data_IF_206610135663
#
_entry.id   IF_206610135663
#
_cell.length_a   1.000
_cell.length_b   1.000
_cell.length_c   1.000
_cell.angle_alpha   90.00
_cell.angle_beta   90.00
_cell.angle_gamma   90.00
#
_symmetry.space_group_name_H-M   'P 1'
#
loop_
_entity.id
_entity.type
_entity.pdbx_description
1 polymer ?
#
# COMPACT_ATOMS: atom_id res chain seq x y z
N UNK A 1 7.48 -24.58 -11.28
CA UNK A 1 7.56 -23.08 -10.91
C UNK A 1 8.83 -22.37 -11.26
N UNK A 2 8.81 -21.57 -12.73
CA UNK A 2 10.24 -20.95 -12.77
C UNK A 2 10.48 -19.96 -11.63
N UNK A 3 11.74 -20.28 -11.22
CA UNK A 3 12.63 -19.52 -10.38
C UNK A 3 12.91 -17.78 -11.66
N UNK A 4 12.05 -17.05 -10.93
CA UNK A 4 11.72 -15.78 -12.03
C UNK A 4 12.69 -15.16 -10.79
N UNK A 5 14.43 -15.24 -11.31
CA UNK A 5 15.29 -13.67 -11.38
C UNK A 5 15.48 -13.39 -9.91
N UNK A 6 16.85 -13.65 -9.53
CA UNK A 6 17.16 -13.06 -7.59
C UNK A 6 17.71 -12.14 -8.15
N UNK A 7 17.94 -11.11 -9.27
CA UNK A 7 19.11 -9.89 -9.79
C UNK A 7 17.51 -8.99 -10.29
N UNK A 8 16.23 -9.10 -10.79
CA UNK A 8 15.91 -8.54 -11.10
C UNK A 8 15.17 -8.10 -10.11
N UNK A 9 14.34 -9.05 -8.68
CA UNK A 9 13.70 -8.42 -7.69
C UNK A 9 14.88 -8.32 -7.06
N UNK A 10 15.93 -7.99 -6.83
CA UNK A 10 17.24 -6.93 -6.15
C UNK A 10 17.26 -5.23 -6.82
N UNK A 11 17.05 -5.55 -8.30
CA UNK A 11 16.77 -4.06 -8.80
C UNK A 11 15.57 -3.50 -8.21
N UNK A 12 14.48 -4.41 -8.44
CA UNK A 12 13.78 -3.56 -7.72
C UNK A 12 13.07 -2.90 -6.38
N UNK A 13 13.96 -3.76 -5.20
CA UNK A 13 14.27 -3.70 -4.08
C UNK A 13 14.59 -2.14 -3.91
N UNK A 14 16.35 -2.58 -4.89
CA UNK A 14 17.27 -1.06 -4.43
C UNK A 14 16.67 0.39 -4.92
N UNK A 15 15.62 0.17 -6.34
CA UNK A 15 15.20 1.38 -6.48
C UNK A 15 14.15 1.87 -5.56
N UNK A 16 13.33 1.22 -5.04
CA UNK A 16 11.81 1.56 -4.01
C UNK A 16 12.84 1.70 -2.88
N UNK A 17 13.72 1.63 -2.67
CA UNK A 17 14.83 2.01 -1.42
C UNK A 17 15.46 3.92 -2.14
N UNK A 18 15.73 3.20 -3.23
CA UNK A 18 16.21 5.09 -3.79
C UNK A 18 15.29 5.98 -4.43
N UNK A 19 13.79 5.61 -4.48
CA UNK A 19 12.96 6.44 -4.38
C UNK A 19 12.45 6.82 -2.98
N UNK A 20 12.48 5.73 -1.76
CA UNK A 20 12.11 6.33 -0.27
C UNK A 20 12.87 7.52 0.15
N UNK A 21 13.94 6.91 -0.41
CA UNK A 21 15.51 7.97 -0.28
C UNK A 21 15.30 9.31 -0.84
N UNK A 22 14.58 9.80 -1.30
CA UNK A 22 14.50 10.96 -2.06
C UNK A 22 12.74 11.57 -1.75
N UNK A 23 12.06 10.50 -1.50
CA UNK A 23 10.11 10.98 -1.33
C UNK A 23 9.87 10.70 -0.10
N UNK A 24 9.27 11.89 0.96
CA UNK A 24 8.65 11.28 1.92
C UNK A 24 7.56 9.92 1.52
N UNK A 25 6.97 10.29 0.52
CA UNK A 25 5.87 9.15 0.20
C UNK A 25 5.74 9.18 -1.45
N UNK A 26 5.18 7.87 -1.61
CA UNK A 26 5.00 7.33 -3.06
C UNK A 26 4.12 6.25 -3.06
N UNK A 27 3.58 6.18 -4.91
CA UNK A 27 3.20 4.93 -4.66
C UNK A 27 3.89 4.43 -6.22
N UNK A 28 4.23 3.32 -6.51
CA UNK A 28 4.60 2.75 -7.60
C UNK A 28 4.29 1.46 -8.27
N UNK A 29 4.35 1.16 -9.17
CA UNK A 29 3.95 -0.07 -10.56
C UNK A 29 5.26 -0.63 -10.23
N UNK A 30 5.30 -1.55 -9.64
CA UNK A 30 6.59 -2.58 -10.05
C UNK A 30 6.64 -3.35 -11.07
N UNK A 31 5.50 -3.89 -11.55
CA UNK A 31 5.09 -4.77 -12.79
C UNK A 31 5.39 -3.61 -14.10
N UNK A 32 4.74 -2.71 -14.05
CA UNK A 32 4.93 -1.65 -14.98
C UNK A 32 6.23 -0.60 -14.96
N UNK A 33 6.92 -0.62 -14.07
CA UNK A 33 8.04 0.15 -13.38
C UNK A 33 7.84 2.27 -14.19
N UNK A 34 6.38 2.13 -13.11
CA UNK A 34 6.28 3.55 -13.36
C UNK A 34 5.64 4.21 -11.97
N UNK A 35 5.93 5.37 -11.88
CA UNK A 35 5.04 6.03 -10.56
C UNK A 35 3.49 6.24 -10.94
N UNK A 36 2.81 5.94 -9.72
CA UNK A 36 1.45 5.86 -9.91
C UNK A 36 1.18 7.03 -8.70
N UNK A 37 0.55 8.10 -10.01
CA UNK A 37 0.67 9.58 -9.43
C UNK A 37 -1.21 10.19 -9.73
N UNK A 38 -1.93 9.63 -9.69
CA UNK A 38 -3.64 9.41 -10.34
C UNK A 38 -4.34 8.45 -9.25
N UNK A 39 -5.60 8.40 -9.10
CA UNK A 39 -6.28 8.11 -8.79
C UNK A 39 -6.57 7.42 -7.34
N UNK A 40 -6.84 6.47 -6.61
CA UNK A 40 -7.12 6.22 -5.17
C UNK A 40 -6.21 4.60 -4.85
N UNK A 41 -5.21 4.91 -3.75
CA UNK A 41 -4.57 4.02 -3.22
C UNK A 41 -5.03 3.42 -2.23
N UNK A 42 -5.06 2.00 -1.91
CA UNK A 42 -5.44 1.59 -0.33
C UNK A 42 -4.46 0.31 -0.59
N UNK A 43 -3.84 0.40 1.24
CA UNK A 43 -2.69 -0.49 1.30
C UNK A 43 -3.77 -2.28 1.43
N UNK A 44 -3.03 -3.13 1.52
CA UNK A 44 -3.38 -4.40 1.55
C UNK A 44 -3.14 -4.86 3.08
N UNK A 45 -3.82 -5.44 3.89
CA UNK A 45 -3.40 -5.79 5.08
C UNK A 45 -2.13 -6.77 5.26
N UNK A 46 -1.29 -6.70 5.18
CA UNK A 46 -0.75 -7.72 5.37
C UNK A 46 0.46 -7.96 6.97
N UNK A 47 0.33 -9.48 7.37
CA UNK A 47 0.82 -9.87 8.35
C UNK A 47 1.98 -9.05 8.19
N UNK A 48 2.60 -8.28 9.57
CA UNK A 48 3.97 -7.91 9.63
C UNK A 48 4.15 -7.79 10.84
N UNK A 49 5.64 -7.31 11.48
CA UNK A 49 5.75 -6.97 12.86
C UNK A 49 5.25 -5.59 13.49
N UNK A 50 4.62 -5.95 14.32
CA UNK A 50 3.55 -4.53 14.69
C UNK A 50 4.16 -3.42 15.22
N UNK A 51 5.57 -3.41 15.37
CA UNK A 51 6.68 -2.18 15.37
C UNK A 51 7.20 -1.77 14.29
N UNK A 52 7.45 -2.56 13.03
CA UNK A 52 8.48 -2.30 12.05
C UNK A 52 7.46 -2.71 10.98
N UNK A 53 6.29 -2.89 10.80
CA UNK A 53 5.13 -3.51 9.58
C UNK A 53 5.73 -4.45 8.86
N UNK A 54 5.67 -5.25 7.65
CA UNK A 54 6.14 -5.97 6.96
C UNK A 54 7.50 -5.96 6.56
N UNK A 55 8.19 -6.86 6.07
CA UNK A 55 9.79 -6.38 5.21
C UNK A 55 9.30 -6.29 3.77
N UNK A 56 10.31 -5.00 3.25
CA UNK A 56 9.71 -4.60 1.96
C UNK A 56 9.95 -6.06 1.10
N UNK A 57 10.79 -6.96 0.83
CA UNK A 57 10.68 -8.13 -0.15
C UNK A 57 9.57 -8.94 0.30
N UNK A 58 8.43 -8.95 1.46
CA UNK A 58 7.02 -9.18 1.61
C UNK A 58 6.13 -8.71 0.69
N UNK A 59 6.39 -7.15 1.13
CA UNK A 59 5.56 -6.38 0.55
C UNK A 59 5.62 -6.72 -1.43
N UNK A 60 6.69 -6.29 -1.99
CA UNK A 60 7.53 -6.63 -3.24
C UNK A 60 6.52 -7.95 -3.55
N UNK A 61 6.46 -9.17 -3.44
CA UNK A 61 6.14 -10.46 -3.37
C UNK A 61 4.81 -10.29 -3.36
N UNK A 62 4.02 -9.66 -2.43
CA UNK A 62 2.94 -9.49 -2.42
C UNK A 62 1.95 -8.92 -3.38
N UNK A 63 2.75 -7.87 -3.56
CA UNK A 63 2.30 -6.84 -4.19
C UNK A 63 2.50 -7.20 -6.02
N UNK A 64 3.29 -8.45 -6.43
CA UNK A 64 3.42 -9.19 -7.63
C UNK A 64 2.27 -10.18 -7.49
N UNK A 65 2.26 -10.72 -6.77
CA UNK A 65 1.25 -11.75 -6.12
C UNK A 65 -0.99 -10.58 -6.83
N UNK A 66 -0.31 -9.51 -6.42
CA UNK A 66 -1.82 -8.88 -6.94
C UNK A 66 -1.75 -7.68 -7.32
N UNK A 67 -2.23 -6.44 -7.46
CA UNK A 67 -2.29 -5.23 -8.57
C UNK A 67 -0.53 -4.44 -8.21
N UNK A 68 0.40 -5.22 -8.30
CA UNK A 68 1.74 -4.63 -8.71
C UNK A 68 2.13 -3.19 -7.92
N UNK A 69 1.12 -2.98 -7.06
CA UNK A 69 1.63 -1.54 -6.66
C UNK A 69 2.23 -1.69 -5.56
N UNK A 70 2.74 -0.88 -5.09
CA UNK A 70 4.19 -0.63 -4.09
C UNK A 70 3.81 0.78 -3.33
N UNK A 71 3.18 1.12 -2.19
CA UNK A 71 3.29 2.49 -1.71
C UNK A 71 4.76 2.31 -0.23
N UNK A 72 5.55 3.77 -0.50
CA UNK A 72 6.27 4.07 0.63
C UNK A 72 6.02 5.04 1.37
N UNK A 73 5.80 4.99 2.74
CA UNK A 73 5.81 6.55 3.54
C UNK A 73 7.07 6.61 4.64
N UNK A 74 7.71 7.96 4.59
CA UNK A 74 8.51 8.05 5.73
C UNK A 74 8.07 8.46 7.15
N UNK A 75 8.63 7.93 7.95
CA UNK A 75 7.77 8.55 9.47
C UNK A 75 8.69 9.70 9.86
N UNK A 76 8.18 10.38 10.93
CA UNK A 76 8.95 11.71 11.75
C UNK A 76 10.46 10.90 12.05
N UNK A 77 10.81 9.89 12.52
CA UNK A 77 11.93 9.33 12.83
C UNK A 77 12.65 8.96 11.74
N UNK A 78 12.34 9.17 10.63
CA UNK A 78 13.28 8.32 9.10
C UNK A 78 12.97 7.18 8.76
N UNK A 79 12.23 6.70 9.64
CA UNK A 79 12.02 4.84 8.88
C UNK A 79 10.80 5.00 8.26
N UNK A 80 11.29 4.29 7.09
CA UNK A 80 10.27 4.17 5.66
C UNK A 80 8.89 2.61 6.07
N UNK A 81 7.69 3.23 5.98
CA UNK A 81 6.77 1.69 6.03
C UNK A 81 6.30 1.56 4.61
N UNK A 82 6.66 0.44 4.24
CA UNK A 82 5.67 0.02 2.82
C UNK A 82 4.95 -1.19 3.26
N UNK A 83 3.83 -0.87 1.56
CA UNK A 83 2.49 -1.43 2.34
C UNK A 83 2.61 -1.99 0.34
N UNK A 84 1.82 -3.12 0.47
CA UNK A 84 1.82 -3.30 -0.68
C UNK A 84 0.16 -3.13 -0.69
N UNK A 85 -0.09 -2.03 -2.21
CA UNK A 85 -1.71 -1.53 -2.38
C UNK A 85 -2.45 -2.09 -3.71
N UNK A 86 -3.58 -1.30 -3.52
CA UNK A 86 -4.40 -1.87 -5.07
C UNK A 86 -4.91 0.04 -5.28
N UNK A 87 -4.93 -0.06 -6.71
CA UNK A 87 -5.36 1.27 -7.28
C UNK A 87 -6.89 1.19 -7.46
N UNK A 88 -7.35 1.96 -7.43
CA UNK A 88 -9.05 2.46 -7.61
C UNK A 88 -9.05 3.77 -8.27
N UNK A 89 -10.40 3.25 -9.17
CA UNK A 89 -10.98 4.85 -10.15
C UNK A 89 -12.32 5.39 -9.20
N UNK A 90 -12.75 4.75 -8.20
CA UNK A 90 -14.02 4.63 -7.98
C UNK A 90 -13.61 4.78 -5.88
N UNK A 91 -14.68 5.51 -5.75
CA UNK A 91 -14.02 5.86 -4.32
C UNK A 91 -15.18 4.72 -3.22
N UNK A 92 -16.26 4.42 -3.62
CA UNK A 92 -16.99 3.49 -2.92
C UNK A 92 -16.25 2.00 -3.04
N UNK A 93 -15.44 1.40 -3.69
CA UNK A 93 -15.08 0.75 -3.86
C UNK A 93 -13.80 0.28 -2.93
N UNK A 94 -13.08 1.81 -3.00
CA UNK A 94 -11.84 2.29 -2.47
C UNK A 94 -11.74 1.51 -0.98
N UNK A 95 -12.88 2.18 -0.61
CA UNK A 95 -13.65 2.78 0.83
C UNK A 95 -14.21 1.48 1.42
N UNK A 96 -14.81 0.45 0.37
CA UNK A 96 -15.35 -0.69 0.81
C UNK A 96 -13.80 -1.85 1.19
N UNK A 97 -12.91 -1.60 -0.13
CA UNK A 97 -11.63 -2.41 -0.24
C UNK A 97 -11.11 -2.24 1.68
N UNK A 98 -11.12 -0.92 1.88
CA UNK A 98 -10.27 -0.29 3.03
C UNK A 98 -10.51 -1.16 4.10
N UNK A 99 -11.85 -0.70 4.40
CA UNK A 99 -12.39 -1.40 5.45
C UNK A 99 -12.56 -3.21 5.61
N UNK A 100 -12.69 -3.78 4.69
CA UNK A 100 -12.40 -5.04 4.50
C UNK A 100 -10.53 -5.64 4.59
N UNK A 101 -10.14 -4.49 4.82
CA UNK A 101 -8.18 -4.72 5.04
C UNK A 101 -7.80 -3.80 6.63
N UNK A 102 -9.06 -3.38 7.25
CA UNK A 102 -8.85 -2.68 8.65
C UNK A 102 -8.27 -1.55 8.15
N UNK A 103 -8.35 -0.83 7.10
CA UNK A 103 -7.25 0.67 6.78
C UNK A 103 -8.17 1.36 7.32
N UNK A 104 -7.27 2.82 7.86
CA UNK A 104 -8.15 3.97 8.37
C UNK A 104 -7.94 5.13 7.21
N UNK A 105 -7.57 4.82 5.89
CA UNK A 105 -7.62 6.44 5.26
C UNK A 105 -7.50 5.52 3.83
N UNK A 106 -7.70 5.92 2.71
CA UNK A 106 -7.62 5.97 1.38
C UNK A 106 -6.92 7.35 0.68
N UNK A 107 -5.72 6.72 0.21
CA UNK A 107 -5.40 7.68 -0.35
C UNK A 107 -5.65 8.44 -1.72
N UNK A 108 -5.68 9.97 -2.00
CA UNK A 108 -6.46 10.10 -3.00
C UNK A 108 -5.34 11.02 -3.52
N UNK A 109 -4.58 10.57 -4.58
CA UNK A 109 -3.60 11.29 -5.54
C UNK A 109 -4.34 12.12 -6.77
N UNK A 110 -5.60 12.11 -6.94
CA UNK A 110 -5.95 13.44 -7.50
C UNK A 110 -5.72 14.17 -6.83
N UNK A 111 -5.80 14.47 -5.84
CA UNK A 111 -6.24 15.53 -4.26
C UNK A 111 -5.03 15.74 -3.58
N UNK A 112 -3.94 14.81 -3.52
CA UNK A 112 -2.81 14.82 -3.12
C UNK A 112 -3.49 14.89 -1.15
N UNK A 113 -4.28 14.06 -1.33
CA UNK A 113 -4.99 14.04 -0.01
C UNK A 113 -5.80 12.44 0.65
N UNK A 114 -5.44 12.14 2.13
CA UNK A 114 -5.69 11.20 2.57
C UNK A 114 -7.37 11.14 3.19
N UNK A 115 -8.21 10.02 2.62
CA UNK A 115 -9.97 9.94 2.90
C UNK A 115 -9.96 9.31 4.03
N UNK A 116 -10.37 9.65 5.09
CA UNK A 116 -10.49 9.16 6.32
C UNK A 116 -11.92 8.03 5.91
N UNK A 117 -11.55 6.45 6.08
CA UNK A 117 -12.84 5.19 6.17
C UNK A 117 -13.15 5.37 7.71
N UNK A 118 -14.48 5.66 7.78
CA UNK A 118 -15.40 5.47 8.84
C UNK A 118 -15.40 4.49 8.79
N UNK A 119 -15.08 4.38 10.32
CA UNK A 119 -15.48 2.67 11.34
C UNK A 119 -16.72 2.10 11.00
N UNK A 120 -17.21 1.15 10.63
CA UNK A 120 -18.72 1.10 10.46
C UNK A 120 -19.03 0.79 12.46
N UNK A 121 -19.78 1.72 12.51
CA UNK A 121 -20.43 2.01 13.67
C UNK A 121 -21.50 0.43 13.82
N UNK A 122 -20.91 -0.37 13.93
CA UNK A 122 -21.65 -2.05 14.66
C UNK A 122 -22.78 -1.29 15.58
N UNK A 123 -24.13 -0.51 15.12
CA UNK A 123 -25.08 -0.78 15.93
C UNK A 123 -25.71 -1.36 16.62
N UNK A 124 -25.02 -2.18 18.04
CA UNK A 124 -25.37 -2.85 19.30
C UNK A 124 -27.52 -2.77 18.97
N UNK A 125 -27.84 -3.34 17.89
CA UNK A 125 -29.27 -2.98 18.43
C UNK A 125 -29.68 -3.93 20.17
N UNK A 126 -29.85 -3.26 21.22
CA UNK A 126 -30.62 -4.06 22.39
C UNK A 126 -31.81 -5.02 21.72
N UNK A 127 -31.69 -6.12 21.71
CA UNK A 127 -32.74 -7.34 21.72
C UNK A 127 -33.68 -6.84 22.49
N UNK A 128 -34.72 -6.89 22.22
CA UNK A 128 -36.28 -6.30 23.08
C UNK A 128 -37.16 -7.86 23.46
#
# INVERSE_FOLDING_TARGET
MALMTDRSTTLMLERLRAIAARKPFFSYDVRGDSYVNTDLVVAYAIPGNMEKGPELEKVVQHALEHDSIVSGKRDAEGRVHYTSCRLFTDMNNAMRFAREHGQATVYNWNRHAEVPVEPLVVQDQPTV
#
